data_IF_488241794435
#
_entry.id   IF_488241794435
#
_cell.length_a   1.000
_cell.length_b   1.000
_cell.length_c   1.000
_cell.angle_alpha   90.00
_cell.angle_beta   90.00
_cell.angle_gamma   90.00
#
_symmetry.space_group_name_H-M   'P 1'
#
loop_
_entity.id
_entity.type
_entity.pdbx_description
1 polymer ?
#
# COMPACT_ATOMS: atom_id res chain seq x y z
N UNK A 1 -39.44 42.66 -5.11
CA UNK A 1 -40.11 41.17 -4.93
C UNK A 1 -39.03 40.76 -5.95
N UNK A 2 -38.25 39.95 -5.81
CA UNK A 2 -38.15 38.90 -7.14
C UNK A 2 -37.64 38.10 -6.57
N UNK A 3 -38.23 36.88 -7.53
CA UNK A 3 -39.20 35.69 -7.06
C UNK A 3 -37.91 34.87 -7.47
N UNK A 4 -36.75 34.55 -7.57
CA UNK A 4 -36.13 33.45 -7.80
C UNK A 4 -36.61 32.28 -7.95
N UNK A 5 -36.40 31.94 -9.25
CA UNK A 5 -37.07 30.02 -9.72
C UNK A 5 -35.78 29.28 -9.27
N UNK A 6 -36.65 28.59 -8.47
CA UNK A 6 -36.04 26.88 -7.72
C UNK A 6 -35.24 26.05 -8.68
N UNK A 7 -35.60 26.35 -10.28
CA UNK A 7 -34.48 25.65 -11.28
C UNK A 7 -33.27 26.74 -10.92
N UNK A 8 -32.86 28.10 -11.07
CA UNK A 8 -31.78 28.93 -10.54
C UNK A 8 -30.86 28.52 -9.53
N UNK A 9 -31.49 27.87 -8.39
CA UNK A 9 -31.12 27.48 -7.28
C UNK A 9 -30.09 26.27 -7.52
N UNK A 10 -31.21 25.00 -8.50
CA UNK A 10 -30.55 23.94 -8.23
C UNK A 10 -29.44 23.87 -9.57
N UNK A 11 -29.07 24.63 -10.39
CA UNK A 11 -27.98 24.26 -11.97
C UNK A 11 -26.93 25.36 -10.64
N UNK A 12 -27.31 26.23 -10.21
CA UNK A 12 -25.52 26.57 -9.37
C UNK A 12 -25.51 25.59 -8.02
N UNK A 13 -25.72 25.07 -7.75
CA UNK A 13 -25.83 24.05 -6.43
C UNK A 13 -25.01 22.84 -7.63
N UNK A 14 -25.26 22.61 -8.69
CA UNK A 14 -25.01 21.79 -9.47
C UNK A 14 -23.95 22.05 -10.18
N UNK A 15 -23.13 23.23 -10.26
CA UNK A 15 -22.39 23.78 -11.19
C UNK A 15 -21.52 23.70 -9.97
N UNK A 16 -21.50 24.14 -8.87
CA UNK A 16 -20.69 24.33 -7.53
C UNK A 16 -20.25 22.64 -6.86
N UNK A 17 -21.28 21.51 -7.54
CA UNK A 17 -21.01 20.02 -6.85
C UNK A 17 -20.16 19.55 -8.15
N UNK A 18 -20.31 19.97 -9.44
CA UNK A 18 -19.14 19.63 -10.80
C UNK A 18 -17.71 20.46 -10.21
N UNK A 19 -18.02 21.65 -9.72
CA UNK A 19 -16.46 22.16 -9.20
C UNK A 19 -15.60 21.21 -8.28
N UNK A 20 -16.59 20.88 -6.85
CA UNK A 20 -15.88 20.16 -5.66
C UNK A 20 -14.96 18.44 -6.02
N UNK A 21 -15.41 17.86 -7.51
CA UNK A 21 -15.07 16.36 -7.77
C UNK A 21 -14.29 16.49 -8.70
N UNK A 22 -13.45 17.76 -9.51
CA UNK A 22 -12.06 17.65 -9.57
C UNK A 22 -10.96 18.21 -8.72
N UNK A 23 -10.72 17.12 -8.25
CA UNK A 23 -9.89 17.55 -6.96
C UNK A 23 -8.87 16.77 -7.34
N UNK A 24 -8.02 17.14 -8.68
CA UNK A 24 -6.78 17.32 -9.02
C UNK A 24 -5.91 16.54 -10.12
N UNK A 25 -6.61 16.11 -11.27
CA UNK A 25 -5.60 16.12 -12.40
C UNK A 25 -4.63 16.68 -12.42
N UNK A 26 -3.89 16.66 -11.86
CA UNK A 26 -2.30 17.40 -11.96
C UNK A 26 -1.19 16.62 -11.84
N UNK A 27 0.10 16.91 -12.64
CA UNK A 27 0.91 16.45 -12.15
C UNK A 27 1.78 16.91 -10.51
N UNK A 28 1.00 16.37 -10.20
CA UNK A 28 1.77 16.08 -8.42
C UNK A 28 2.77 15.53 -7.94
N UNK A 29 3.62 16.05 -7.97
CA UNK A 29 5.15 15.51 -7.47
C UNK A 29 4.61 15.38 -5.82
N UNK A 30 4.73 13.89 -5.68
CA UNK A 30 4.85 13.77 -4.45
C UNK A 30 5.93 14.54 -3.35
N UNK A 31 5.47 15.24 -1.52
CA UNK A 31 6.26 16.08 -1.60
C UNK A 31 7.46 14.87 -1.23
N UNK A 32 8.97 15.40 -0.99
CA UNK A 32 9.84 14.58 -0.30
C UNK A 32 10.11 14.60 1.36
N UNK A 33 10.48 13.72 1.89
CA UNK A 33 10.62 13.68 3.48
C UNK A 33 11.90 12.79 3.57
N UNK A 34 12.72 13.51 4.73
CA UNK A 34 13.63 12.96 5.15
C UNK A 34 13.53 12.23 6.74
N UNK A 35 13.12 10.97 6.84
CA UNK A 35 13.02 10.32 7.85
C UNK A 35 14.29 10.11 8.96
N UNK A 36 14.05 11.21 10.02
CA UNK A 36 15.72 10.84 10.62
C UNK A 36 15.74 9.45 11.31
N UNK A 37 16.40 8.11 11.03
CA UNK A 37 16.27 7.22 12.51
C UNK A 37 17.27 7.72 13.49
N UNK A 38 17.58 8.71 14.07
CA UNK A 38 18.43 8.77 14.97
C UNK A 38 17.61 9.28 16.02
N UNK A 39 16.90 10.42 15.36
CA UNK A 39 15.51 10.93 16.53
C UNK A 39 14.71 9.39 17.28
N UNK A 40 14.57 9.53 17.97
CA UNK A 40 12.76 9.03 19.40
C UNK A 40 12.38 8.45 18.52
N UNK A 41 11.75 6.91 18.13
CA UNK A 41 11.04 6.72 17.54
C UNK A 41 9.48 7.83 17.11
N UNK A 42 9.50 8.47 18.52
CA UNK A 42 7.90 9.00 18.66
C UNK A 42 7.95 10.38 17.83
N UNK A 43 9.17 10.61 17.43
CA UNK A 43 9.18 11.87 16.68
C UNK A 43 9.77 12.17 15.36
N UNK A 44 9.85 10.94 15.01
CA UNK A 44 10.29 10.47 13.53
C UNK A 44 9.31 11.19 12.42
N UNK A 45 7.86 10.98 12.64
CA UNK A 45 6.83 11.33 12.14
C UNK A 45 6.25 12.82 11.76
N UNK A 46 6.72 13.54 13.05
CA UNK A 46 6.19 15.22 13.33
C UNK A 46 6.18 15.92 12.27
N UNK A 47 7.28 16.21 11.56
CA UNK A 47 6.87 16.90 10.21
C UNK A 47 5.78 16.14 9.32
N UNK A 48 5.68 14.99 8.84
CA UNK A 48 4.80 14.73 7.72
C UNK A 48 3.28 14.74 9.00
N UNK A 49 3.25 14.81 10.16
CA UNK A 49 1.99 14.78 10.80
C UNK A 49 1.38 16.09 10.20
N UNK A 50 2.43 17.42 10.65
CA UNK A 50 2.07 18.20 10.92
C UNK A 50 1.70 18.99 9.14
N UNK A 51 2.30 18.64 8.24
CA UNK A 51 2.45 18.74 6.72
C UNK A 51 0.59 18.23 6.38
N UNK A 52 0.58 17.67 6.79
CA UNK A 52 -1.01 16.86 6.42
C UNK A 52 -1.53 16.70 7.50
N UNK A 53 -1.57 17.90 8.26
CA UNK A 53 -2.35 18.17 9.49
C UNK A 53 -4.09 18.33 8.80
N UNK A 54 -4.29 18.85 7.69
CA UNK A 54 -5.45 18.96 6.99
C UNK A 54 -6.18 17.89 6.77
N UNK A 55 -5.77 16.75 6.57
CA UNK A 55 -6.33 15.66 5.58
C UNK A 55 -6.80 14.67 6.59
N UNK A 56 -6.84 14.85 8.25
CA UNK A 56 -6.58 14.13 9.58
C UNK A 56 -7.94 13.85 9.63
N UNK A 57 -9.07 14.94 9.02
CA UNK A 57 -10.63 14.51 9.31
C UNK A 57 -11.15 13.49 8.34
N UNK A 58 -10.82 13.28 7.31
CA UNK A 58 -10.74 12.62 6.06
C UNK A 58 -10.56 11.41 6.05
N UNK A 59 -9.09 11.19 6.82
CA UNK A 59 -8.49 9.92 7.76
C UNK A 59 -9.72 9.27 8.16
N UNK A 60 -10.26 10.15 9.06
CA UNK A 60 -10.46 9.62 10.57
C UNK A 60 -12.02 9.10 9.59
N UNK A 61 -12.75 9.70 9.05
CA UNK A 61 -14.02 9.68 7.96
C UNK A 61 -13.95 8.18 7.24
N UNK A 62 -12.60 7.99 6.81
CA UNK A 62 -12.32 6.79 5.84
C UNK A 62 -12.24 5.38 7.08
N UNK A 63 -11.89 5.75 8.30
CA UNK A 63 -11.54 4.48 8.96
C UNK A 63 -12.72 4.46 9.47
N UNK A 64 -13.69 5.39 9.79
CA UNK A 64 -15.19 5.22 10.66
C UNK A 64 -16.39 4.70 9.33
N UNK A 65 -15.60 4.19 8.35
CA UNK A 65 -16.28 3.64 6.92
C UNK A 65 -16.15 2.08 6.94
N UNK A 66 -14.85 1.94 7.42
CA UNK A 66 -14.61 0.14 7.33
C UNK A 66 -15.02 -0.06 9.23
N UNK A 67 -15.21 0.36 10.11
CA UNK A 67 -15.54 0.08 11.49
C UNK A 67 -17.02 0.70 11.59
N UNK A 68 -17.95 0.15 12.20
CA UNK A 68 -18.90 0.46 12.34
C UNK A 68 -19.21 1.03 13.75
N UNK A 69 -19.83 1.57 13.84
CA UNK A 69 -19.77 2.51 15.41
C UNK A 69 -19.85 1.82 16.42
N UNK A 70 -20.70 1.06 16.56
CA UNK A 70 -21.12 -0.11 16.97
C UNK A 70 -19.99 -0.84 17.71
N UNK A 71 -19.06 -1.60 17.26
CA UNK A 71 -17.90 -2.11 17.43
C UNK A 71 -16.60 -1.47 17.65
N UNK A 72 -16.61 -0.07 17.68
CA UNK A 72 -15.14 0.92 17.77
C UNK A 72 -15.01 0.51 19.07
N UNK A 73 -15.48 0.64 20.48
CA UNK A 73 -15.03 0.67 21.43
C UNK A 73 -14.33 -0.73 21.43
N UNK A 74 -14.38 -1.56 20.95
CA UNK A 74 -14.23 -2.91 21.26
C UNK A 74 -12.70 -3.38 20.09
N UNK A 75 -12.80 -2.87 19.16
CA UNK A 75 -11.66 -2.57 18.24
C UNK A 75 -10.62 -2.14 19.01
N UNK A 76 -11.02 -0.92 18.89
CA UNK A 76 -10.34 -0.03 20.18
C UNK A 76 -9.31 -0.49 20.96
N UNK A 77 -9.77 -0.99 21.56
CA UNK A 77 -9.61 -1.64 23.45
C UNK A 77 -8.52 -2.82 22.29
N UNK A 78 -9.01 -3.86 21.85
CA UNK A 78 -8.43 -4.84 21.24
C UNK A 78 -6.44 -3.91 20.27
N UNK A 79 -6.85 -3.15 19.63
CA UNK A 79 -5.68 -3.10 18.82
C UNK A 79 -4.96 -2.09 19.68
N UNK A 80 -5.22 -1.56 21.09
CA UNK A 80 -4.09 -0.97 22.13
C UNK A 80 -4.08 -1.92 22.91
N UNK A 81 -4.60 -2.70 23.11
CA UNK A 81 -4.23 -3.49 24.45
C UNK A 81 -3.39 -4.81 23.69
N UNK A 82 -3.95 -5.54 22.79
CA UNK A 82 -3.37 -6.71 21.91
C UNK A 82 -2.36 -6.46 21.03
N UNK A 83 -3.17 -5.83 19.55
CA UNK A 83 -2.43 -5.81 18.33
C UNK A 83 -1.15 -4.91 18.72
N UNK A 84 -1.00 -3.87 18.94
CA UNK A 84 -0.26 -2.65 19.29
C UNK A 84 1.18 -3.33 19.89
N UNK A 85 1.09 -4.77 20.93
CA UNK A 85 1.92 -5.23 21.55
C UNK A 85 2.80 -6.18 20.76
N UNK A 86 2.15 -6.54 19.57
CA UNK A 86 2.83 -7.27 18.82
C UNK A 86 3.78 -6.70 17.54
N UNK A 87 3.79 -5.38 17.65
CA UNK A 87 4.67 -5.09 16.83
C UNK A 87 5.73 -4.74 18.21
N UNK A 88 6.97 -4.77 16.76
CA UNK A 88 8.17 -4.43 17.12
C UNK A 88 8.03 -2.89 18.44
N UNK A 89 8.91 -2.71 19.23
CA UNK A 89 9.12 -2.06 20.39
C UNK A 89 9.27 -0.25 19.76
N UNK A 90 10.17 -0.42 18.33
CA UNK A 90 10.52 0.90 17.34
C UNK A 90 9.04 1.50 17.14
N UNK A 91 8.47 0.51 16.41
CA UNK A 91 7.35 0.97 15.42
C UNK A 91 6.53 1.18 16.36
N UNK A 92 6.03 0.56 17.38
CA UNK A 92 5.11 0.82 18.68
C UNK A 92 5.20 2.55 19.13
N UNK A 93 6.20 2.64 19.08
CA UNK A 93 6.37 3.70 19.65
C UNK A 93 6.26 4.87 18.61
N UNK A 94 6.64 4.85 16.99
CA UNK A 94 6.09 5.61 15.94
C UNK A 94 4.72 5.74 16.17
N UNK A 95 4.17 4.56 16.33
CA UNK A 95 2.30 4.52 16.05
C UNK A 95 1.98 5.35 17.48
N UNK A 96 2.35 5.44 18.46
CA UNK A 96 2.09 6.43 20.25
C UNK A 96 2.70 8.09 19.68
N UNK A 97 3.52 7.93 18.89
CA UNK A 97 3.96 9.26 18.42
C UNK A 97 3.00 9.89 17.74
N UNK A 98 2.69 9.33 16.53
CA UNK A 98 1.67 9.15 15.40
C UNK A 98 0.49 10.03 15.80
N UNK A 99 -0.22 8.84 16.78
CA UNK A 99 -1.53 9.24 17.98
C UNK A 99 -1.22 10.50 18.31
N UNK A 100 -0.14 10.84 19.09
CA UNK A 100 -0.57 12.11 20.12
C UNK A 100 0.22 13.13 19.35
N UNK A 101 0.67 13.42 17.98
CA UNK A 101 0.95 14.33 17.33
C UNK A 101 -0.44 14.91 16.61
N UNK A 102 -1.16 14.02 16.04
CA UNK A 102 -1.96 14.07 15.13
C UNK A 102 -3.83 13.93 15.91
N UNK A 103 -3.85 13.99 17.23
CA UNK A 103 -4.77 13.58 17.66
C UNK A 103 -5.36 12.58 17.89
N UNK A 104 -4.96 11.62 16.93
CA UNK A 104 -6.25 10.33 16.71
C UNK A 104 -6.10 9.23 17.49
N UNK A 105 -7.20 8.53 17.72
CA UNK A 105 -7.16 7.10 18.51
C UNK A 105 -5.84 6.65 18.07
N UNK A 106 -5.09 5.72 19.14
CA UNK A 106 -4.09 4.46 18.94
C UNK A 106 -4.89 3.56 17.42
N UNK A 107 -5.75 2.74 17.95
CA UNK A 107 -6.31 2.11 17.24
C UNK A 107 -7.09 2.83 15.83
N UNK A 108 -6.82 3.87 15.26
CA UNK A 108 -7.46 4.46 14.46
C UNK A 108 -6.13 4.45 14.11
N UNK A 109 -4.45 5.12 14.56
CA UNK A 109 -3.57 4.68 13.34
C UNK A 109 -2.98 3.29 13.27
N UNK A 110 -3.65 2.27 14.50
CA UNK A 110 -3.23 0.97 13.62
C UNK A 110 -4.29 0.55 12.26
N UNK A 111 -5.25 0.92 12.44
CA UNK A 111 -6.34 0.56 11.16
C UNK A 111 -5.74 1.08 10.28
N UNK A 112 -5.38 3.03 10.16
CA UNK A 112 -4.71 3.17 8.99
C UNK A 112 -3.22 2.77 8.20
N UNK A 113 -2.68 2.19 9.49
CA UNK A 113 -1.21 1.73 9.00
C UNK A 113 -1.48 0.61 8.58
N UNK A 114 -2.60 -0.32 8.61
CA UNK A 114 -3.06 -1.58 7.82
C UNK A 114 -3.58 -1.58 6.48
N UNK A 115 -4.46 -0.08 6.30
CA UNK A 115 -4.78 0.25 4.84
C UNK A 115 -4.55 1.08 4.02
N UNK A 116 -3.09 2.07 4.46
CA UNK A 116 -3.45 3.17 3.37
C UNK A 116 -2.29 4.33 3.64
N UNK A 117 -1.61 5.23 3.29
CA UNK A 117 -0.32 5.78 2.78
C UNK A 117 0.17 6.78 4.17
N UNK A 118 -0.66 7.74 4.12
CA UNK A 118 -0.12 8.56 4.90
C UNK A 118 -0.46 8.64 6.52
N UNK A 119 0.62 8.92 7.63
CA UNK A 119 0.12 8.20 8.72
C UNK A 119 0.29 6.67 9.00
N UNK A 120 1.29 5.87 8.10
CA UNK A 120 1.65 4.33 8.17
C UNK A 120 2.65 4.43 8.26
N UNK A 121 3.32 3.58 8.94
CA UNK A 121 4.61 3.39 9.35
C UNK A 121 5.48 2.08 8.80
N UNK A 122 4.43 1.25 7.98
CA UNK A 122 4.63 0.50 7.22
C UNK A 122 5.21 0.68 5.43
N UNK A 123 5.86 0.19 4.64
CA UNK A 123 6.34 0.51 3.07
C UNK A 123 5.50 -0.76 1.83
N UNK A 124 4.56 -0.24 1.36
CA UNK A 124 4.04 -0.75 -0.04
C UNK A 124 4.84 -0.73 -0.99
N UNK A 125 5.95 -0.04 -1.37
CA UNK A 125 6.98 0.40 -2.22
C UNK A 125 7.96 0.84 -1.65
N UNK A 126 9.10 0.52 -2.32
CA UNK A 126 9.88 0.94 -1.50
C UNK A 126 11.65 0.25 -2.16
N UNK A 127 12.50 0.94 -2.27
CA UNK A 127 14.09 0.09 -2.60
C UNK A 127 15.40 0.83 -1.76
N UNK A 128 16.10 -0.15 -1.70
CA UNK A 128 17.42 -0.16 -1.18
C UNK A 128 18.29 0.10 -2.10
N UNK A 129 18.70 1.29 -1.92
CA UNK A 129 19.71 1.52 -2.81
C UNK A 129 21.12 0.94 -3.30
N UNK A 130 20.80 0.82 -4.46
CA UNK A 130 22.28 -0.46 -4.72
C UNK A 130 21.85 -2.06 -4.92
N UNK A 131 20.48 -2.42 -4.18
CA UNK A 131 20.63 -3.57 -3.72
C UNK A 131 19.23 -4.05 -4.26
N UNK A 132 18.00 -3.90 -3.89
CA UNK A 132 16.74 -4.08 -4.87
C UNK A 132 15.59 -3.22 -4.19
N UNK A 133 14.35 -3.61 -5.00
CA UNK A 133 13.03 -3.11 -4.56
C UNK A 133 12.16 -3.48 -4.48
N UNK A 134 11.19 -3.69 -3.72
CA UNK A 134 10.17 -4.07 -3.52
C UNK A 134 8.71 -3.34 -3.71
N UNK A 135 7.73 -3.84 -4.26
CA UNK A 135 6.31 -3.28 -4.01
C UNK A 135 5.42 -4.71 -3.97
N UNK A 136 3.90 -4.54 -2.94
CA UNK A 136 3.07 -5.11 -2.59
C UNK A 136 1.86 -4.90 -3.70
N UNK A 137 1.47 -5.82 -4.10
CA UNK A 137 -0.56 -5.95 -4.49
C UNK A 137 -0.88 -6.90 -3.33
N UNK A 138 -2.26 -6.12 -3.39
CA UNK A 138 -3.43 -7.25 -2.59
C UNK A 138 -3.75 -8.62 -3.55
N UNK A 139 -3.66 -9.26 -2.66
CA UNK A 139 -4.30 -10.63 -2.99
C UNK A 139 -5.31 -10.87 -2.24
N UNK A 140 -7.14 -10.42 -3.07
CA UNK A 140 -7.94 -10.49 -2.44
C UNK A 140 -8.35 -11.56 -1.49
N UNK A 141 -8.96 -11.59 -0.10
CA UNK A 141 -8.85 -12.85 0.68
C UNK A 141 -10.15 -12.84 1.44
N UNK A 142 -10.76 -11.90 1.53
CA UNK A 142 -12.37 -11.34 1.75
C UNK A 142 -12.53 -10.51 2.37
N UNK A 143 -13.62 -9.93 3.39
CA UNK A 143 -13.95 -9.22 4.46
C UNK A 143 -12.73 -8.92 5.34
N UNK A 144 -12.35 -7.57 5.28
CA UNK A 144 -11.55 -7.05 6.88
C UNK A 144 -11.71 -7.84 7.96
N UNK A 145 -13.38 -8.10 8.24
CA UNK A 145 -13.31 -8.63 9.58
C UNK A 145 -12.42 -10.03 9.47
N UNK A 146 -12.90 -10.70 8.16
CA UNK A 146 -12.15 -12.10 8.15
C UNK A 146 -10.48 -12.06 8.38
N UNK A 147 -9.99 -10.54 7.99
CA UNK A 147 -8.73 -10.60 8.44
C UNK A 147 -8.44 -10.78 9.95
N UNK A 148 -9.41 -9.93 10.67
CA UNK A 148 -9.36 -9.73 12.05
C UNK A 148 -9.61 -11.09 12.40
N UNK A 149 -10.17 -12.44 12.11
CA UNK A 149 -11.18 -13.08 12.22
C UNK A 149 -9.42 -14.41 12.61
N UNK A 150 -8.93 -13.88 11.16
CA UNK A 150 -7.63 -15.06 11.04
C UNK A 150 -6.81 -14.62 11.57
N UNK A 151 -6.51 -13.41 12.16
CA UNK A 151 -5.92 -12.84 13.04
C UNK A 151 -5.78 -13.46 14.41
N UNK A 152 -6.92 -13.41 14.78
CA UNK A 152 -7.29 -14.18 16.12
C UNK A 152 -6.93 -16.20 15.95
N UNK A 153 -7.26 -16.62 14.75
CA UNK A 153 -7.19 -17.82 14.56
C UNK A 153 -6.03 -18.19 14.56
N UNK A 154 -4.79 -18.30 13.35
CA UNK A 154 -3.61 -18.10 13.12
C UNK A 154 -2.66 -17.67 14.30
N UNK A 155 -3.47 -16.75 15.28
CA UNK A 155 -2.36 -16.63 15.80
C UNK A 155 -0.94 -15.58 15.42
N UNK A 156 -0.87 -15.20 14.03
CA UNK A 156 -0.47 -14.40 13.07
C UNK A 156 -0.57 -13.04 13.18
N UNK A 157 0.66 -12.37 13.86
CA UNK A 157 0.76 -10.94 13.96
C UNK A 157 1.47 -9.34 13.18
N UNK A 158 2.40 -10.63 11.98
CA UNK A 158 3.23 -9.89 11.02
C UNK A 158 2.58 -9.40 9.94
N UNK A 159 2.30 -7.98 9.62
CA UNK A 159 2.14 -7.24 8.78
C UNK A 159 3.04 -7.02 7.55
N UNK A 160 2.33 -7.60 6.42
CA UNK A 160 3.45 -7.63 5.00
C UNK A 160 4.20 -6.52 5.01
N UNK A 161 3.47 -4.99 5.04
CA UNK A 161 3.84 -3.63 4.66
C UNK A 161 4.99 -3.07 5.72
N UNK A 162 4.97 -3.75 7.34
CA UNK A 162 6.22 -3.89 8.13
C UNK A 162 7.26 -5.27 7.46
N UNK A 163 7.18 -5.54 7.29
CA UNK A 163 7.84 -7.20 6.85
C UNK A 163 8.79 -6.43 5.93
N UNK A 164 8.18 -5.62 4.76
CA UNK A 164 9.01 -5.20 3.95
C UNK A 164 9.70 -3.74 4.14
N UNK A 165 9.66 -3.19 5.22
CA UNK A 165 10.22 -1.89 5.42
C UNK A 165 11.45 -2.70 6.07
N UNK A 166 11.33 -3.55 7.23
CA UNK A 166 12.05 -4.23 7.95
C UNK A 166 13.35 -4.83 7.01
N UNK A 167 12.37 -5.84 6.04
CA UNK A 167 13.69 -6.09 4.88
C UNK A 167 14.50 -5.10 4.08
N UNK A 168 14.03 -3.80 3.50
CA UNK A 168 14.76 -2.34 3.46
C UNK A 168 15.64 -1.94 4.57
N UNK A 169 15.44 -2.05 6.00
CA UNK A 169 15.87 -1.78 6.96
C UNK A 169 17.49 -2.45 7.37
N UNK A 170 17.16 -3.92 6.63
CA UNK A 170 17.80 -4.70 7.76
C UNK A 170 18.77 -5.87 6.71
N UNK A 171 18.40 -6.08 5.19
CA UNK A 171 18.47 -7.03 4.65
C UNK A 171 19.28 -6.08 3.34
N UNK A 172 20.81 -6.62 3.35
CA UNK A 172 21.37 -6.40 2.21
C UNK A 172 22.18 -6.68 0.94
N UNK A 173 21.25 -7.87 0.48
CA UNK A 173 21.08 -8.26 -0.66
C UNK A 173 19.17 -8.91 -1.02
N UNK A 174 19.10 -9.03 -2.85
CA UNK A 174 17.74 -9.11 -3.37
C UNK A 174 17.62 -11.03 -2.63
N UNK A 175 18.82 -11.67 -2.33
CA UNK A 175 18.36 -12.69 -1.94
C UNK A 175 17.70 -13.23 -0.80
N UNK A 176 18.79 -12.22 0.38
CA UNK A 176 18.18 -12.12 1.99
C UNK A 176 17.01 -11.25 1.99
N UNK A 177 16.30 -10.12 1.21
CA UNK A 177 15.33 -10.39 1.32
C UNK A 177 14.04 -11.03 0.44
N UNK A 178 14.32 -11.14 -0.55
CA UNK A 178 13.27 -12.36 -0.88
C UNK A 178 13.70 -13.63 -0.53
N UNK A 179 14.27 -14.14 0.39
CA UNK A 179 13.57 -15.22 1.11
C UNK A 179 13.16 -15.37 2.36
N UNK A 180 13.60 -13.92 3.26
CA UNK A 180 12.81 -13.43 3.85
C UNK A 180 11.40 -13.16 3.66
N UNK A 181 10.91 -12.49 2.52
CA UNK A 181 9.54 -12.97 2.00
C UNK A 181 9.02 -14.07 1.29
N UNK A 182 9.49 -15.16 1.39
CA UNK A 182 9.00 -16.68 0.70
C UNK A 182 8.93 -17.30 2.04
N UNK A 183 9.22 -17.50 3.24
CA UNK A 183 9.28 -17.84 4.32
C UNK A 183 8.59 -17.00 5.80
N UNK A 184 8.02 -15.89 5.50
CA UNK A 184 7.48 -15.21 6.79
C UNK A 184 5.92 -15.72 6.49
N UNK A 185 5.59 -15.64 8.10
CA UNK A 185 4.06 -15.85 7.69
C UNK A 185 2.92 -14.32 8.23
N UNK A 186 2.09 -14.30 7.36
CA UNK A 186 1.20 -13.43 7.35
C UNK A 186 -0.09 -13.26 7.65
N UNK A 187 -0.20 -11.85 8.44
CA UNK A 187 -2.01 -11.85 8.58
C UNK A 187 -2.88 -11.10 7.14
N UNK A 188 -2.48 -11.50 6.25
CA UNK A 188 -2.97 -10.73 4.27
C UNK A 188 -2.20 -11.87 3.58
N UNK A 189 -2.95 -12.81 2.37
CA UNK A 189 -2.59 -12.92 1.68
C UNK A 189 -1.68 -11.52 0.47
N UNK A 190 -0.95 -11.59 -0.39
CA UNK A 190 -0.42 -10.71 -0.89
C UNK A 190 0.41 -11.11 -2.02
N UNK A 191 0.50 -10.54 -3.37
CA UNK A 191 1.78 -10.18 -4.10
C UNK A 191 3.09 -9.02 -3.70
N UNK A 192 3.82 -10.20 -3.27
CA UNK A 192 5.28 -9.39 -2.98
C UNK A 192 6.29 -9.19 -4.43
N UNK A 193 6.35 -8.28 -5.17
CA UNK A 193 6.90 -7.69 -6.37
C UNK A 193 8.18 -7.33 -5.92
N UNK A 194 9.45 -8.12 -6.20
CA UNK A 194 10.38 -7.95 -5.73
C UNK A 194 11.82 -8.03 -6.70
N UNK A 195 12.73 -7.05 -7.40
CA UNK A 195 13.25 -6.96 -7.85
C UNK A 195 15.01 -6.54 -7.61
N UNK A 196 16.48 -6.93 -8.09
CA UNK A 196 17.44 -7.01 -7.84
C UNK A 196 18.02 -5.96 -8.62
N UNK A 197 19.41 -6.13 -8.31
CA UNK A 197 20.22 -4.75 -9.70
C UNK A 197 20.96 -6.08 -10.50
N UNK A 198 20.82 -7.32 -11.04
CA UNK A 198 21.61 -7.95 -11.39
C UNK A 198 20.20 -8.50 -12.86
N UNK A 199 20.78 -9.26 -13.59
CA UNK A 199 20.45 -9.94 -14.96
C UNK A 199 19.81 -11.11 -14.06
N UNK A 200 18.06 -11.36 -14.17
CA UNK A 200 17.38 -12.37 -13.51
C UNK A 200 17.14 -12.42 -12.06
N UNK A 201 17.24 -11.16 -11.57
CA UNK A 201 16.95 -10.75 -10.32
C UNK A 201 15.55 -10.30 -10.16
N UNK A 202 14.60 -10.80 -10.44
CA UNK A 202 12.69 -10.36 -10.38
C UNK A 202 12.05 -11.50 -10.75
N UNK A 203 11.06 -11.40 -8.98
CA UNK A 203 10.08 -12.87 -8.86
C UNK A 203 8.89 -11.64 -8.49
N UNK A 204 7.89 -12.07 -8.91
CA UNK A 204 6.61 -12.47 -7.95
C UNK A 204 6.53 -13.47 -6.77
N UNK A 205 6.25 -12.99 -5.91
CA UNK A 205 6.22 -13.94 -5.01
C UNK A 205 4.37 -14.06 -4.47
N UNK A 206 3.56 -14.71 -4.74
CA UNK A 206 2.23 -15.22 -4.64
C UNK A 206 1.97 -15.63 -2.98
N UNK A 207 1.57 -14.93 -2.46
CA UNK A 207 1.47 -15.41 -0.95
C UNK A 207 0.49 -15.55 -0.26
N UNK A 208 0.18 -16.60 0.18
CA UNK A 208 -1.04 -16.85 1.45
C UNK A 208 -0.47 -16.66 3.04
N UNK A 209 -1.57 -16.70 3.89
CA UNK A 209 -0.58 -16.38 5.16
C UNK A 209 0.09 -17.46 5.80
N UNK A 210 0.00 -18.39 5.23
CA UNK A 210 1.02 -19.75 5.37
C UNK A 210 2.27 -19.96 4.77
N UNK A 211 2.32 -19.89 3.41
CA UNK A 211 3.28 -19.78 2.45
C UNK A 211 3.22 -19.63 1.56
N UNK A 212 4.30 -19.58 0.52
CA UNK A 212 4.52 -18.80 -0.89
C UNK A 212 3.42 -20.01 -1.56
N UNK A 213 2.67 -19.41 -2.30
CA UNK A 213 1.92 -20.56 -3.61
C UNK A 213 2.79 -20.99 -4.51
N UNK A 214 3.04 -19.47 -5.16
CA UNK A 214 4.13 -19.41 -6.20
C UNK A 214 5.12 -18.69 -6.33
N UNK A 215 6.37 -19.17 -6.82
CA UNK A 215 7.04 -17.94 -7.03
C UNK A 215 7.70 -17.80 -8.63
N UNK A 216 7.08 -16.97 -9.26
CA UNK A 216 7.78 -16.29 -10.52
C UNK A 216 8.82 -15.74 -10.74
N UNK A 217 9.60 -15.91 -11.30
CA UNK A 217 11.35 -15.52 -11.57
C UNK A 217 11.24 -14.69 -12.99
N UNK A 218 11.94 -13.87 -13.29
CA UNK A 218 12.14 -13.70 -14.71
C UNK A 218 13.65 -14.45 -14.89
N UNK A 219 13.29 -14.71 -16.41
CA UNK A 219 14.32 -15.79 -16.58
C UNK A 219 14.93 -15.41 -18.37
N UNK A 220 15.69 -14.26 -18.45
CA UNK A 220 16.59 -14.10 -19.45
C UNK A 220 16.78 -15.00 -20.28
N UNK A 221 17.11 -16.31 -19.98
CA UNK A 221 17.66 -17.29 -20.74
C UNK A 221 16.42 -17.86 -21.94
N UNK A 222 15.01 -17.91 -21.20
CA UNK A 222 13.95 -18.86 -21.87
C UNK A 222 13.16 -17.38 -22.33
N UNK A 223 13.78 -16.00 -22.58
CA UNK A 223 12.75 -14.79 -23.09
C UNK A 223 11.82 -14.24 -21.99
N UNK A 224 12.12 -15.20 -20.85
CA UNK A 224 11.08 -13.75 -20.10
C UNK A 224 11.56 -13.07 -19.12
N UNK A 225 11.60 -11.80 -19.87
CA UNK A 225 12.60 -10.71 -19.61
C UNK A 225 11.58 -9.70 -18.56
N UNK A 226 10.37 -10.00 -18.16
CA UNK A 226 9.45 -9.24 -17.57
C UNK A 226 8.87 -9.82 -16.64
N UNK A 227 7.84 -9.27 -15.71
CA UNK A 227 6.81 -9.98 -14.85
C UNK A 227 5.83 -8.39 -14.85
N UNK A 228 4.87 -8.82 -14.79
CA UNK A 228 3.17 -8.49 -14.52
C UNK A 228 2.73 -9.24 -13.83
N UNK A 229 1.46 -8.11 -12.37
CA UNK A 229 1.34 -8.72 -11.47
C UNK A 229 0.05 -7.46 -11.33
N UNK A 230 -0.67 -8.02 -11.08
CA UNK A 230 -2.05 -6.60 -10.56
C UNK A 230 -2.46 -7.66 -9.07
N UNK A 231 -3.73 -7.71 -9.09
CA UNK A 231 -4.86 -8.43 -7.90
C UNK A 231 -5.29 -9.66 -8.38
N UNK A 232 -4.56 -10.58 -9.26
CA UNK A 232 -5.21 -12.02 -9.95
C UNK A 232 -3.91 -12.79 -10.12
N UNK A 233 -4.02 -14.39 -9.62
CA UNK A 233 -3.12 -15.41 -9.57
C UNK A 233 -2.70 -14.72 -11.10
N UNK A 234 -1.28 -15.03 -11.57
CA UNK A 234 -1.37 -14.99 -12.84
C UNK A 234 -1.34 -16.66 -13.60
N UNK A 235 -2.16 -17.26 -13.04
CA UNK A 235 -2.32 -18.65 -13.76
C UNK A 235 -4.29 -17.89 -13.79
N UNK A 236 -4.83 -17.31 -13.28
CA UNK A 236 -6.47 -17.06 -13.23
C UNK A 236 -6.34 -15.89 -14.28
N UNK A 237 -7.42 -15.87 -14.48
CA UNK A 237 -8.36 -14.90 -15.74
C UNK A 237 -8.08 -13.23 -15.43
N UNK A 238 -7.06 -12.70 -16.05
CA UNK A 238 -6.94 -11.08 -15.85
C UNK A 238 -8.57 -10.54 -16.13
N UNK A 239 -9.29 -10.31 -14.99
CA UNK A 239 -10.94 -10.49 -15.34
C UNK A 239 -11.01 -8.56 -15.44
N UNK A 240 -10.48 -7.62 -14.71
CA UNK A 240 -10.46 -5.89 -15.34
C UNK A 240 -9.11 -5.39 -16.63
N UNK A 241 -8.61 -6.86 -17.02
CA UNK A 241 -7.54 -6.18 -18.25
C UNK A 241 -6.79 -5.60 -17.80
N UNK A 242 -6.07 -5.10 -16.67
CA UNK A 242 -5.17 -4.53 -16.94
C UNK A 242 -3.36 -5.51 -16.68
N UNK A 243 -3.37 -6.62 -16.44
CA UNK A 243 -2.32 -7.61 -16.47
C UNK A 243 -2.10 -7.38 -17.93
N UNK A 244 -2.92 -8.14 -18.80
CA UNK A 244 -2.73 -8.13 -20.30
C UNK A 244 -2.48 -7.28 -20.97
N UNK A 245 -3.21 -5.84 -20.76
CA UNK A 245 -3.11 -4.68 -21.19
C UNK A 245 -1.58 -4.41 -21.21
N UNK A 246 -0.84 -4.13 -19.78
CA UNK A 246 0.73 -4.07 -19.60
C UNK A 246 1.71 -4.69 -20.43
N UNK A 247 1.24 -6.09 -20.66
CA UNK A 247 2.12 -7.44 -20.95
C UNK A 247 2.24 -7.14 -22.70
N UNK A 248 0.93 -6.77 -23.18
CA UNK A 248 1.10 -6.13 -24.88
C UNK A 248 1.62 -4.84 -25.09
N UNK A 249 1.89 -4.03 -24.13
CA UNK A 249 3.02 -3.09 -24.37
C UNK A 249 4.14 -3.18 -23.96
N UNK A 250 4.41 -4.16 -22.82
CA UNK A 250 5.69 -4.50 -22.95
C UNK A 250 6.66 -5.19 -24.10
N UNK A 251 5.34 -6.49 -24.31
CA UNK A 251 5.67 -7.61 -25.82
C UNK A 251 6.47 -6.23 -26.72
N UNK A 252 5.08 -4.97 -27.01
CA UNK A 252 5.24 -4.31 -28.00
C UNK A 252 6.64 -3.67 -28.30
N UNK A 253 7.15 -3.29 -27.17
CA UNK A 253 8.38 -2.22 -26.83
C UNK A 253 9.54 -2.71 -27.05
N UNK A 254 9.48 -4.28 -26.17
CA UNK A 254 10.64 -4.98 -26.28
C UNK A 254 11.65 -4.39 -25.42
N UNK A 255 12.67 -6.06 -24.69
CA UNK A 255 13.81 -5.48 -23.62
C UNK A 255 14.79 -4.58 -24.42
N UNK A 256 14.80 -4.16 -25.69
CA UNK A 256 15.75 -3.21 -25.66
C UNK A 256 15.48 -1.80 -25.74
N UNK A 257 13.88 -1.53 -26.10
CA UNK A 257 13.71 -0.24 -26.49
C UNK A 257 13.13 0.05 -24.76
N UNK A 258 12.99 -0.40 -23.57
CA UNK A 258 12.54 -0.23 -22.67
C UNK A 258 13.21 0.97 -21.81
N UNK A 259 12.15 2.09 -21.40
CA UNK A 259 13.00 3.21 -20.66
C UNK A 259 11.80 3.82 -19.32
N UNK A 260 12.61 4.45 -18.48
CA UNK A 260 11.34 4.72 -17.61
C UNK A 260 9.77 5.50 -18.29
N UNK A 261 10.46 5.96 -19.36
CA UNK A 261 9.47 6.95 -20.07
C UNK A 261 8.10 5.86 -20.66
N UNK A 262 8.79 5.07 -20.84
CA UNK A 262 8.10 3.77 -21.48
C UNK A 262 7.62 2.79 -20.68
N UNK A 263 8.01 2.86 -20.03
CA UNK A 263 7.35 2.50 -18.17
C UNK A 263 6.38 3.17 -17.72
N UNK A 264 6.50 4.72 -17.77
CA UNK A 264 5.07 5.36 -17.27
C UNK A 264 4.02 5.64 -18.14
N UNK A 265 4.35 5.64 -19.53
CA UNK A 265 3.11 5.43 -20.10
C UNK A 265 2.31 4.25 -20.39
N UNK A 266 3.28 2.61 -20.57
CA UNK A 266 2.40 1.67 -19.98
C UNK A 266 1.71 1.70 -18.75
N UNK A 267 2.02 2.41 -17.29
CA UNK A 267 1.34 2.99 -16.32
C UNK A 267 0.18 3.33 -16.67
N UNK A 268 0.46 4.49 -17.46
CA UNK A 268 -0.42 5.52 -18.25
C UNK A 268 -1.88 4.92 -19.10
N UNK A 269 -1.75 3.82 -19.78
CA UNK A 269 -2.52 2.78 -20.48
C UNK A 269 -4.34 2.96 -20.03
N UNK A 270 -4.97 2.71 -20.49
CA UNK A 270 -6.54 2.70 -20.03
C UNK A 270 -6.52 0.98 -20.03
N UNK A 271 -6.63 -0.17 -19.15
CA UNK A 271 -6.99 0.24 -18.04
C UNK A 271 -5.95 -0.01 -16.91
N UNK A 272 -4.96 -0.01 -17.22
CA UNK A 272 -3.71 -0.36 -16.13
C UNK A 272 -4.14 1.04 -15.36
N UNK A 273 -4.09 2.59 -16.30
CA UNK A 273 -4.96 3.58 -15.68
C UNK A 273 -5.82 3.20 -15.47
N UNK A 274 -6.80 3.45 -13.96
CA UNK A 274 -8.11 3.45 -13.90
C UNK A 274 -8.49 4.79 -13.04
N UNK A 275 -9.84 4.95 -12.93
CA UNK A 275 -10.69 6.44 -11.96
C UNK A 275 -10.99 5.75 -10.82
#
# INVERSE_FOLDING_TARGET
MFTVSMASIFVVFCYLLICTVNLGYGDRIPPRYVINLDLPPENRWDKVIDDYRELIPAVIEEIHHYVPRLLRPLVWWIDKNIILKEFPEEYAREIRGIAARSGLHIGEVILYTAVTFALNVGIYTGQKHGSFSISINERYSGAYIDTILMELYTHFKKLVTLTIRMALEEKNTFEEAREMLIKEHFIAPSYLIIAGTKSGQACIITRDRWESVDLECTDPQNDRWFLVETNFDHWEVDKDKRRRTAEKALQRIGRYAITYKEMLRILSLHPVKNK
#
